data_IF_454363319734
#
_entry.id   IF_454363319734
#
_cell.length_a   1.000
_cell.length_b   1.000
_cell.length_c   1.000
_cell.angle_alpha   90.00
_cell.angle_beta   90.00
_cell.angle_gamma   90.00
#
_symmetry.space_group_name_H-M   'P 1'
#
loop_
_entity.id
_entity.type
_entity.pdbx_description
1 polymer ?
#
# COMPACT_ATOMS: atom_id res chain seq x y z
N UNK A 1 -10.56 -17.10 12.55
CA UNK A 1 -11.15 -16.95 11.59
C UNK A 1 -10.33 -15.67 11.35
N UNK A 2 -9.53 -15.51 11.55
CA UNK A 2 -9.66 -14.12 11.20
C UNK A 2 -9.39 -13.95 10.07
N UNK A 3 -9.60 -13.45 9.50
CA UNK A 3 -9.31 -12.79 8.04
C UNK A 3 -9.02 -11.57 7.95
N UNK A 4 -7.92 -11.94 8.89
CA UNK A 4 -7.04 -10.89 8.72
C UNK A 4 -6.45 -10.79 7.31
N UNK A 5 -6.03 -11.75 6.64
CA UNK A 5 -5.55 -11.55 5.66
C UNK A 5 -6.60 -11.42 4.62
N UNK A 6 -7.77 -11.45 4.75
CA UNK A 6 -8.39 -10.93 3.93
C UNK A 6 -8.40 -9.41 3.64
N UNK A 7 -8.04 -8.90 4.92
CA UNK A 7 -8.20 -7.58 4.94
C UNK A 7 -6.93 -6.56 3.96
N UNK A 8 -7.87 -5.67 3.14
CA UNK A 8 -6.94 -4.70 2.16
C UNK A 8 -6.51 -3.61 2.84
N UNK A 9 -4.70 -3.21 2.43
CA UNK A 9 -4.36 -2.08 2.95
C UNK A 9 -4.91 -1.21 2.43
N UNK A 10 -5.26 0.22 2.83
CA UNK A 10 -5.40 1.69 2.18
C UNK A 10 -3.99 2.28 2.39
N UNK A 11 -4.18 3.87 1.55
CA UNK A 11 -3.08 4.84 1.86
C UNK A 11 -2.40 4.66 3.36
N UNK A 12 -3.44 4.63 4.13
CA UNK A 12 -2.71 4.72 5.78
C UNK A 12 -2.19 3.84 6.33
N UNK A 13 -2.50 2.61 6.07
CA UNK A 13 -2.05 1.44 6.41
C UNK A 13 -0.84 1.16 5.45
N UNK A 14 -0.03 1.65 4.17
CA UNK A 14 0.76 1.19 3.61
C UNK A 14 1.54 2.25 4.15
N UNK A 15 1.11 3.79 4.73
CA UNK A 15 2.26 4.75 5.24
C UNK A 15 2.68 4.14 6.33
N UNK A 16 1.55 3.49 7.64
CA UNK A 16 2.16 3.18 8.46
C UNK A 16 3.42 1.86 8.71
N UNK A 17 2.82 1.13 7.90
CA UNK A 17 4.09 -0.09 7.52
C UNK A 17 5.32 0.48 7.16
N UNK A 18 5.61 1.25 6.18
CA UNK A 18 6.95 2.34 5.64
C UNK A 18 7.52 3.54 6.37
N UNK A 19 6.26 3.80 7.12
CA UNK A 19 6.52 4.91 8.55
C UNK A 19 6.78 6.14 7.53
N UNK A 20 5.85 6.41 6.72
CA UNK A 20 5.85 7.95 6.12
C UNK A 20 4.24 8.13 6.36
N UNK A 21 4.47 9.56 5.86
CA UNK A 21 2.78 9.91 5.92
C UNK A 21 1.85 9.33 4.50
N UNK A 22 0.56 9.79 5.14
CA UNK A 22 0.19 9.04 3.92
C UNK A 22 -0.12 9.96 2.52
N UNK A 23 -0.21 11.23 2.91
CA UNK A 23 0.19 11.87 1.33
C UNK A 23 1.28 11.84 0.64
N UNK A 24 2.55 10.83 1.73
CA UNK A 24 3.58 10.39 0.90
C UNK A 24 3.14 9.40 -0.35
N UNK A 25 2.05 8.23 0.32
CA UNK A 25 2.51 7.26 -0.15
C UNK A 25 1.81 7.34 -1.65
N UNK A 26 0.66 8.94 -1.54
CA UNK A 26 -0.53 9.17 -2.42
C UNK A 26 0.34 9.72 -3.60
N UNK A 27 2.00 10.17 -3.07
CA UNK A 27 3.04 10.71 -4.11
C UNK A 27 3.48 9.48 -4.39
N UNK A 28 3.48 8.41 -4.22
CA UNK A 28 4.73 7.52 -4.22
C UNK A 28 3.54 6.63 -5.95
N UNK A 29 2.30 6.73 -5.73
CA UNK A 29 1.46 6.36 -6.70
C UNK A 29 1.38 7.32 -7.98
N UNK A 30 1.05 8.32 -7.61
CA UNK A 30 1.21 9.53 -8.76
C UNK A 30 2.48 9.46 -9.39
N UNK A 31 3.76 9.00 -9.08
CA UNK A 31 5.03 8.53 -9.70
C UNK A 31 5.39 7.59 -10.29
N UNK A 32 4.42 6.92 -10.35
CA UNK A 32 4.33 5.22 -10.31
C UNK A 32 5.79 4.52 -9.77
N UNK A 33 5.45 4.67 -8.44
CA UNK A 33 6.52 4.27 -7.42
C UNK A 33 5.76 2.91 -6.59
N UNK A 34 4.77 3.23 -6.54
CA UNK A 34 3.30 2.24 -5.65
C UNK A 34 3.42 1.33 -6.44
N UNK A 35 3.03 -0.14 -6.06
CA UNK A 35 2.55 -1.12 -7.08
C UNK A 35 0.96 -0.96 -7.34
N UNK A 36 0.60 -1.55 -8.25
CA UNK A 36 -0.77 -0.90 -8.55
C UNK A 36 -1.40 -1.64 -7.52
N UNK A 37 -2.75 -0.69 -7.74
CA UNK A 37 -4.00 -1.56 -6.57
C UNK A 37 -4.36 -3.02 -7.12
N UNK A 38 -4.34 -3.84 -5.77
CA UNK A 38 -5.46 -4.98 -6.09
C UNK A 38 -6.73 -5.16 -6.87
N UNK A 39 -7.48 -4.10 -6.32
CA UNK A 39 -8.43 -4.06 -6.23
C UNK A 39 -9.07 -2.45 -5.99
N UNK A 40 -10.09 -1.96 -6.39
CA UNK A 40 -10.91 -0.61 -6.39
C UNK A 40 -11.93 -0.84 -5.37
N UNK A 41 -12.31 -0.55 -4.29
CA UNK A 41 -13.68 -0.62 -3.90
C UNK A 41 -15.14 -0.37 -3.97
N UNK A 42 -16.16 0.05 -3.88
CA UNK A 42 -17.15 0.54 -4.39
C UNK A 42 -17.16 2.16 -4.42
N UNK A 43 -16.29 2.66 -3.56
CA UNK A 43 -16.23 4.10 -3.40
C UNK A 43 -15.13 4.29 -3.87
N UNK A 44 -14.51 4.08 -5.20
CA UNK A 44 -13.10 3.86 -6.09
C UNK A 44 -11.91 4.61 -5.00
N UNK A 45 -11.82 3.72 -3.81
CA UNK A 45 -10.57 3.63 -3.17
C UNK A 45 -9.83 2.64 -3.17
N UNK A 46 -8.53 2.97 -3.55
CA UNK A 46 -7.53 1.41 -4.18
C UNK A 46 -7.31 0.69 -2.30
N UNK A 47 -7.08 -0.74 -2.96
CA UNK A 47 -6.79 -1.30 -2.15
C UNK A 47 -6.13 -2.27 -2.40
N UNK A 48 -4.45 -2.49 -1.29
CA UNK A 48 -3.48 -3.62 -1.77
C UNK A 48 -3.67 -4.59 -1.02
N UNK A 49 -3.18 -5.66 -1.32
CA UNK A 49 -2.89 -7.00 -0.41
C UNK A 49 -1.72 -6.58 0.93
N UNK A 50 -1.94 -6.99 1.72
CA UNK A 50 -0.84 -6.91 2.58
C UNK A 50 0.65 -7.06 2.38
N UNK A 51 0.64 -8.59 1.63
CA UNK A 51 1.72 -9.29 1.40
C UNK A 51 2.49 -8.71 -0.21
N UNK A 52 1.72 -8.14 -0.47
CA UNK A 52 2.05 -7.19 -2.02
C UNK A 52 2.90 -6.06 -1.67
N UNK A 53 2.25 -5.62 0.04
CA UNK A 53 3.22 -4.21 -0.07
C UNK A 53 3.86 -4.27 0.46
N UNK A 54 3.93 -5.79 1.61
CA UNK A 54 5.38 -6.18 2.28
C UNK A 54 6.87 -6.00 1.44
N UNK A 55 6.08 -7.33 0.41
CA UNK A 55 7.57 -7.62 -0.66
C UNK A 55 7.89 -6.36 -1.10
N UNK A 56 7.09 -5.42 -1.61
CA UNK A 56 7.26 -4.32 -2.45
C UNK A 56 8.26 -3.58 -1.46
N UNK A 57 7.86 -2.98 -0.08
CA UNK A 57 8.40 -2.23 0.66
C UNK A 57 10.14 -2.92 1.08
N UNK A 58 10.12 -4.03 0.96
CA UNK A 58 11.12 -4.41 1.31
C UNK A 58 12.23 -4.72 -0.12
N UNK A 59 11.37 -4.73 -1.51
CA UNK A 59 12.57 -4.22 -2.08
C UNK A 59 12.95 -2.80 -2.89
N UNK A 60 12.06 -1.82 -2.12
CA UNK A 60 11.70 -0.59 -2.48
C UNK A 60 13.81 0.02 -2.74
N UNK A 61 13.62 0.47 -4.04
CA UNK A 61 15.00 1.34 -4.04
C UNK A 61 14.72 2.25 -3.55
N UNK A 62 16.53 2.92 -3.11
CA UNK A 62 16.41 4.19 -2.22
C UNK A 62 16.13 3.78 -1.01
N UNK A 63 15.76 3.15 -0.38
CA UNK A 63 15.62 3.15 0.84
C UNK A 63 17.07 3.43 1.60
N UNK A 64 16.90 3.80 2.11
CA UNK A 64 18.20 4.14 2.91
C UNK A 64 17.95 4.64 4.05
#
# INVERSE_FOLDING_TARGET
MSPRSCELWSYAEIARHINVQPDSVRNLRRHGLLPEPDLVDAGGHPRWYPEGIRTWARNRPGRR
#
